data_IF_128246181079
#
_entry.id   IF_128246181079
#
_cell.length_a   1.000
_cell.length_b   1.000
_cell.length_c   1.000
_cell.angle_alpha   90.00
_cell.angle_beta   90.00
_cell.angle_gamma   90.00
#
_symmetry.space_group_name_H-M   'P 1'
#
loop_
_entity.id
_entity.type
_entity.pdbx_description
1 polymer ?
#
# COMPACT_ATOMS: atom_id res chain seq x y z
N UNK A 1 3.74 6.62 -20.97
CA UNK A 1 2.64 6.55 -20.88
C UNK A 1 2.54 7.19 -19.47
N UNK A 2 3.63 6.87 -18.74
CA UNK A 2 4.04 7.29 -17.21
C UNK A 2 3.03 8.64 -17.10
N UNK A 3 3.15 9.36 -17.74
CA UNK A 3 2.31 10.82 -17.59
C UNK A 3 0.80 10.75 -17.16
N UNK A 4 0.46 9.79 -17.39
CA UNK A 4 -1.15 9.53 -17.68
C UNK A 4 -1.62 8.12 -16.88
N UNK A 5 -0.88 7.89 -15.87
CA UNK A 5 -1.29 6.71 -15.07
C UNK A 5 -0.92 7.22 -14.01
N UNK A 6 -2.13 6.42 -12.86
CA UNK A 6 -1.84 6.47 -11.30
C UNK A 6 -1.79 5.30 -11.01
N UNK A 7 -0.68 4.96 -10.09
CA UNK A 7 -0.67 3.64 -9.56
C UNK A 7 -0.91 3.46 -8.17
N UNK A 8 -1.58 2.62 -7.68
CA UNK A 8 -2.06 2.49 -6.13
C UNK A 8 -2.20 1.08 -5.51
N UNK A 9 -2.06 1.09 -3.95
CA UNK A 9 -1.36 0.13 -3.57
C UNK A 9 -1.72 0.51 -2.32
N UNK A 10 -2.11 -1.33 -1.12
CA UNK A 10 -2.40 -1.19 0.04
C UNK A 10 -1.44 -2.46 0.78
N UNK A 11 -1.93 -2.13 2.05
CA UNK A 11 -0.81 -3.18 2.81
C UNK A 11 -2.10 -4.72 2.99
N UNK A 12 -3.30 -4.27 2.63
CA UNK A 12 -4.25 -5.36 3.21
C UNK A 12 -4.11 -6.93 2.99
N UNK A 13 -3.52 -7.13 1.62
CA UNK A 13 -3.91 -7.99 0.93
C UNK A 13 -2.30 -8.65 1.16
N UNK A 14 -1.35 -8.24 0.87
CA UNK A 14 -0.19 -8.88 1.06
C UNK A 14 0.47 -9.21 2.35
N UNK A 15 -0.40 -8.19 3.44
CA UNK A 15 0.04 -8.49 5.33
C UNK A 15 -0.98 -8.78 5.62
N UNK A 16 -2.17 -9.12 4.97
CA UNK A 16 -3.03 -9.48 5.46
C UNK A 16 -3.51 -8.56 6.91
N UNK A 17 -3.90 -7.45 7.04
CA UNK A 17 -4.09 -5.82 7.47
C UNK A 17 -5.16 -5.25 6.98
N UNK A 18 -6.21 -5.96 6.79
CA UNK A 18 -7.32 -5.65 5.85
C UNK A 18 -8.48 -3.95 6.74
N UNK A 19 -8.06 -4.07 8.31
CA UNK A 19 -8.68 -3.00 9.16
C UNK A 19 -7.83 -2.03 9.43
N UNK A 20 -6.33 -2.20 8.94
CA UNK A 20 -5.23 -0.92 9.21
C UNK A 20 -5.54 0.55 8.47
N UNK A 21 -5.79 0.21 7.37
CA UNK A 21 -6.16 1.42 5.77
C UNK A 21 -4.98 1.99 6.01
N UNK A 22 -4.07 1.44 5.45
CA UNK A 22 -2.84 1.68 4.94
C UNK A 22 -2.69 1.48 3.46
N UNK A 23 -2.35 2.46 2.74
CA UNK A 23 -1.85 2.69 1.36
C UNK A 23 -1.51 3.79 0.94
N UNK A 24 -1.40 3.62 -0.71
CA UNK A 24 -0.51 4.73 -1.34
C UNK A 24 -0.53 5.27 -2.80
N UNK A 25 -0.52 6.23 -3.24
CA UNK A 25 -0.73 6.39 -4.61
C UNK A 25 0.71 6.90 -5.31
N UNK A 26 1.21 6.01 -6.19
CA UNK A 26 1.96 6.96 -6.76
C UNK A 26 1.76 7.85 -8.32
N UNK A 27 2.03 8.97 -8.28
CA UNK A 27 1.39 9.73 -9.69
C UNK A 27 1.84 10.52 -10.59
N UNK A 28 1.83 11.36 -11.41
CA UNK A 28 2.71 12.11 -11.87
C UNK A 28 2.22 13.68 -10.65
N UNK A 29 3.23 14.49 -10.40
CA UNK A 29 3.24 15.48 -9.87
C UNK A 29 2.23 16.48 -9.39
N UNK A 30 1.49 16.90 -10.56
CA UNK A 30 0.32 17.40 -10.98
C UNK A 30 -0.30 16.91 -9.85
N UNK A 31 -1.06 15.21 -10.47
CA UNK A 31 -2.11 14.34 -9.84
C UNK A 31 -1.79 14.52 -8.44
N UNK A 32 -0.37 14.06 -8.15
CA UNK A 32 -0.26 13.65 -6.83
C UNK A 32 -0.28 15.02 -5.59
N UNK A 33 0.08 16.35 -5.81
CA UNK A 33 -0.49 17.50 -5.00
C UNK A 33 -1.63 17.26 -5.15
N UNK A 34 -3.06 17.52 -6.36
CA UNK A 34 -4.08 17.23 -6.19
C UNK A 34 -4.33 16.41 -5.09
N UNK A 35 -4.60 14.90 -5.38
CA UNK A 35 -4.99 13.74 -4.72
C UNK A 35 -4.04 13.68 -2.98
N UNK A 36 -3.07 14.74 -3.16
CA UNK A 36 -2.58 15.11 -1.12
C UNK A 36 -3.96 16.04 -0.87
N UNK A 37 -3.92 17.51 -1.23
CA UNK A 37 -4.59 18.02 -1.20
C UNK A 37 -6.24 18.19 -0.38
N UNK A 38 -6.97 16.81 -1.40
CA UNK A 38 -7.91 16.12 -1.27
C UNK A 38 -7.91 15.37 -0.03
N UNK A 39 -7.20 14.56 0.23
CA UNK A 39 -6.61 13.34 1.14
C UNK A 39 -6.58 14.57 2.91
N UNK A 40 -5.88 15.50 2.70
CA UNK A 40 -5.81 15.96 3.64
C UNK A 40 -7.07 16.73 4.36
N UNK A 41 -8.11 17.05 3.66
CA UNK A 41 -9.75 17.55 3.63
C UNK A 41 -10.34 16.27 4.10
N UNK A 42 -10.83 14.90 3.48
CA UNK A 42 -11.36 14.12 4.50
C UNK A 42 -10.69 13.12 5.02
N UNK A 43 -9.66 13.06 5.17
CA UNK A 43 -8.91 12.21 6.04
C UNK A 43 -7.88 12.62 6.87
N UNK A 44 -7.62 13.56 6.75
CA UNK A 44 -5.91 14.03 7.11
C UNK A 44 -4.90 13.27 6.99
N UNK A 45 -4.26 12.32 7.60
CA UNK A 45 -3.78 11.23 7.15
C UNK A 45 -3.88 9.58 8.32
N UNK A 46 -3.01 8.51 7.76
CA UNK A 46 -3.51 7.16 8.19
C UNK A 46 -2.71 7.36 9.45
N UNK A 47 -3.25 6.33 10.17
CA UNK A 47 -2.95 6.04 11.64
C UNK A 47 -1.51 6.10 11.83
N UNK A 48 -0.87 6.98 12.84
CA UNK A 48 0.56 7.26 12.70
C UNK A 48 1.47 5.60 13.70
N UNK A 49 0.93 5.10 13.98
CA UNK A 49 1.41 3.68 14.08
C UNK A 49 1.54 2.28 13.21
N UNK A 50 -0.10 2.59 12.76
CA UNK A 50 0.16 1.61 11.29
C UNK A 50 1.09 2.38 10.13
N UNK A 51 0.97 3.55 10.16
CA UNK A 51 2.66 4.14 9.51
C UNK A 51 3.68 3.44 9.33
N UNK A 52 4.45 3.24 11.08
CA UNK A 52 5.65 2.76 11.55
C UNK A 52 5.57 0.88 10.82
N UNK A 53 4.30 0.27 11.70
CA UNK A 53 3.99 -1.06 11.15
C UNK A 53 4.21 -1.42 9.52
N UNK A 54 3.57 -0.12 9.07
CA UNK A 54 4.16 -0.43 6.69
C UNK A 54 5.33 -0.33 6.49
N UNK A 55 6.42 0.80 7.77
CA UNK A 55 7.44 1.06 6.97
C UNK A 55 8.52 -0.80 7.51
N UNK A 56 8.22 -1.28 8.34
CA UNK A 56 8.51 -2.75 8.90
C UNK A 56 8.01 -3.62 7.71
N UNK A 57 7.13 -3.38 7.25
CA UNK A 57 6.03 -4.25 6.63
C UNK A 57 7.03 -4.58 5.13
N UNK A 58 6.78 -3.35 4.92
CA UNK A 58 7.65 -2.93 3.28
C UNK A 58 9.41 -3.32 3.23
N UNK A 59 9.89 -3.47 4.49
CA UNK A 59 11.29 -4.08 4.64
C UNK A 59 11.23 -5.06 4.81
N UNK A 60 10.22 -5.98 4.54
CA UNK A 60 10.36 -7.54 4.54
C UNK A 60 11.42 -8.08 3.33
N UNK A 61 12.02 -8.80 3.80
CA UNK A 61 12.90 -9.56 2.62
C UNK A 61 11.93 -10.64 1.90
N UNK A 62 13.21 -10.54 0.18
CA UNK A 62 12.45 -11.54 -0.64
C UNK A 62 11.54 -13.13 -0.19
N UNK A 63 11.70 -12.97 0.87
CA UNK A 63 11.98 -14.85 1.16
C UNK A 63 9.99 -14.73 1.35
N UNK A 64 9.78 -13.81 2.59
CA UNK A 64 8.80 -13.35 2.77
C UNK A 64 7.70 -13.47 1.00
N UNK A 65 7.85 -13.03 0.51
CA UNK A 65 7.07 -13.23 -0.63
C UNK A 65 6.84 -14.46 -1.06
N UNK A 66 7.98 -14.63 -1.35
CA UNK A 66 8.04 -16.56 -1.91
C UNK A 66 7.31 -17.06 -1.17
N UNK A 67 7.08 -17.13 0.38
CA UNK A 67 6.49 -17.67 0.99
C UNK A 67 5.17 -17.78 1.18
N UNK A 68 4.95 -16.64 0.91
CA UNK A 68 3.29 -15.79 0.57
C UNK A 68 2.52 -16.81 -0.38
N UNK A 69 3.58 -16.32 -1.72
CA UNK A 69 3.09 -16.98 -2.39
C UNK A 69 3.30 -18.64 -2.99
N UNK A 70 3.94 -18.95 -2.66
CA UNK A 70 3.64 -20.79 -2.19
C UNK A 70 2.35 -21.48 -1.46
N UNK A 71 2.05 -20.69 -0.34
CA UNK A 71 1.26 -20.39 0.63
C UNK A 71 -0.26 -20.27 -0.55
N UNK A 72 -0.55 -19.01 -0.88
CA UNK A 72 -1.65 -18.99 -1.79
C UNK A 72 -1.73 -19.75 -3.01
N UNK A 73 -0.37 -20.36 -3.40
CA UNK A 73 -1.05 -21.31 -4.85
C UNK A 73 -1.42 -22.74 -4.08
N UNK A 74 -0.84 -23.27 -2.94
CA UNK A 74 -1.22 -24.28 -2.56
C UNK A 74 -2.66 -24.22 -1.96
N UNK A 75 -3.24 -23.45 -1.83
CA UNK A 75 -4.72 -22.86 -0.84
C UNK A 75 -5.58 -23.05 -2.17
N UNK A 76 -5.44 -22.72 -3.44
CA UNK A 76 -5.90 -22.97 -4.45
C UNK A 76 -6.07 -24.06 -5.50
N UNK A 77 -5.93 -25.30 -5.39
CA UNK A 77 -5.32 -27.24 -4.94
C UNK A 77 -6.11 -27.56 -4.05
#
# INVERSE_FOLDING_TARGET
MQERTIITSSLSKTFSVTGWRVGWAIAPALFASAIRNIHVKITDSAPAPFQEAALTALRSPPEYFEKLRRRLHCSLD
#
